data_IF_070015708355
#
_entry.id   IF_070015708355
#
_cell.length_a   1.000
_cell.length_b   1.000
_cell.length_c   1.000
_cell.angle_alpha   90.00
_cell.angle_beta   90.00
_cell.angle_gamma   90.00
#
_symmetry.space_group_name_H-M   'P 1'
#
loop_
_entity.id
_entity.type
_entity.pdbx_description
1 polymer ?
#
# COMPACT_ATOMS: atom_id res chain seq x y z
N UNK A 1 11.49 86.35 4.61
CA UNK A 1 10.62 85.19 4.80
C UNK A 1 11.47 83.94 3.63
N UNK A 2 11.09 82.61 4.42
CA UNK A 2 11.50 81.30 3.23
C UNK A 2 12.23 80.51 3.78
N UNK A 3 13.13 80.11 5.34
CA UNK A 3 13.87 79.09 5.78
C UNK A 3 13.07 77.89 6.24
N UNK A 4 12.17 77.99 6.82
CA UNK A 4 10.89 77.18 7.93
C UNK A 4 10.17 75.65 6.93
N UNK A 5 10.06 76.02 5.56
CA UNK A 5 9.54 75.04 4.86
C UNK A 5 9.91 73.76 4.18
N UNK A 6 11.52 74.34 4.41
CA UNK A 6 12.27 72.80 3.69
C UNK A 6 11.94 71.47 4.82
N UNK A 7 11.93 71.92 6.29
CA UNK A 7 12.67 71.13 7.40
C UNK A 7 11.01 70.18 7.31
N UNK A 8 10.35 71.36 7.04
CA UNK A 8 9.00 70.50 7.64
C UNK A 8 8.77 69.01 6.39
N UNK A 9 9.19 69.26 4.98
CA UNK A 9 8.71 68.33 4.49
C UNK A 9 9.27 66.79 4.63
N UNK A 10 10.67 66.83 5.06
CA UNK A 10 12.07 66.19 5.56
C UNK A 10 11.33 65.20 6.29
N UNK A 11 10.83 65.57 7.37
CA UNK A 11 9.97 65.30 8.47
C UNK A 11 9.20 64.11 8.33
N UNK A 12 7.87 64.68 6.90
CA UNK A 12 6.54 63.68 7.29
C UNK A 12 6.88 62.56 6.34
N UNK A 13 8.40 63.19 5.26
CA UNK A 13 9.35 61.81 4.68
C UNK A 13 9.17 60.69 5.40
N UNK A 14 10.02 60.91 6.25
CA UNK A 14 10.48 60.10 7.44
C UNK A 14 9.85 59.30 7.53
N UNK A 15 8.54 59.94 8.51
CA UNK A 15 7.24 58.90 9.04
C UNK A 15 6.45 58.28 8.57
N UNK A 16 6.61 58.43 7.02
CA UNK A 16 5.55 58.38 6.15
C UNK A 16 6.52 56.79 5.61
N UNK A 17 7.82 56.97 5.79
CA UNK A 17 8.85 55.50 5.45
C UNK A 17 8.98 54.74 6.70
N UNK A 18 8.90 54.97 7.74
CA UNK A 18 8.80 54.18 8.96
C UNK A 18 7.23 53.87 9.06
N UNK A 19 6.45 54.20 8.75
CA UNK A 19 4.88 53.29 8.89
C UNK A 19 5.02 52.13 7.96
N UNK A 20 5.09 52.43 6.94
CA UNK A 20 5.62 51.39 5.60
C UNK A 20 6.43 50.52 5.79
N UNK A 21 7.26 50.37 6.48
CA UNK A 21 8.02 49.19 6.93
C UNK A 21 7.52 48.65 8.08
N UNK A 22 6.78 49.14 9.50
CA UNK A 22 6.32 48.59 9.94
C UNK A 22 4.97 48.02 9.61
N UNK A 23 4.36 48.31 8.49
CA UNK A 23 3.44 47.61 8.14
C UNK A 23 3.98 46.15 7.59
N UNK A 24 5.10 46.62 6.75
CA UNK A 24 5.10 45.31 5.87
C UNK A 24 5.85 43.89 6.48
N UNK A 25 6.60 44.81 7.81
CA UNK A 25 6.97 43.90 8.69
C UNK A 25 5.86 43.14 9.18
N UNK A 26 4.95 43.70 9.71
CA UNK A 26 3.83 43.23 10.74
C UNK A 26 2.91 41.88 9.73
N UNK A 27 2.76 42.08 7.90
CA UNK A 27 2.29 41.71 7.18
C UNK A 27 3.15 40.29 7.22
N UNK A 28 4.16 40.40 7.23
CA UNK A 28 5.22 39.27 6.87
C UNK A 28 5.32 38.30 8.26
N UNK A 29 5.08 39.00 9.38
CA UNK A 29 5.23 37.87 10.66
C UNK A 29 3.84 37.49 10.54
N UNK A 30 2.56 37.89 10.28
CA UNK A 30 1.16 37.55 10.26
C UNK A 30 1.55 36.19 9.43
N UNK A 31 2.01 36.73 7.94
CA UNK A 31 1.62 35.45 6.83
C UNK A 31 2.63 33.91 7.37
N UNK A 32 3.96 34.40 7.52
CA UNK A 32 4.65 33.29 8.21
C UNK A 32 3.96 32.62 9.67
N UNK A 33 3.07 33.23 10.49
CA UNK A 33 2.75 32.14 11.52
C UNK A 33 1.64 31.71 10.45
N UNK A 34 0.74 32.13 9.73
CA UNK A 34 -0.44 31.30 9.00
C UNK A 34 0.25 30.14 8.37
N UNK A 35 1.50 30.24 7.92
CA UNK A 35 1.94 29.04 6.99
C UNK A 35 2.99 27.98 8.01
N UNK A 36 3.02 28.57 8.95
CA UNK A 36 3.57 27.49 10.24
C UNK A 36 2.35 26.56 10.78
N UNK A 37 1.32 27.21 11.56
CA UNK A 37 0.28 26.51 11.57
C UNK A 37 -0.28 25.90 10.52
N UNK A 38 -0.53 26.20 9.48
CA UNK A 38 -1.10 25.21 8.38
C UNK A 38 -0.34 23.96 8.10
N UNK A 39 1.12 24.65 8.07
CA UNK A 39 2.11 23.33 8.06
C UNK A 39 2.34 22.28 8.97
N UNK A 40 1.90 22.84 10.05
CA UNK A 40 1.84 22.10 11.69
C UNK A 40 0.40 21.02 11.03
N UNK A 41 -0.64 21.67 11.29
CA UNK A 41 -2.00 21.33 10.45
C UNK A 41 -2.04 19.98 10.19
N UNK A 42 -1.23 20.19 8.77
CA UNK A 42 -1.47 19.54 7.78
C UNK A 42 -0.26 18.41 8.42
N UNK A 43 0.66 18.94 8.81
CA UNK A 43 1.50 17.22 8.95
C UNK A 43 0.95 16.43 10.44
N UNK A 44 0.51 17.53 10.90
CA UNK A 44 -0.68 16.41 11.92
C UNK A 44 -1.52 15.45 11.39
N UNK A 45 -2.31 15.99 10.42
CA UNK A 45 -3.39 15.24 10.07
C UNK A 45 -2.91 13.94 9.36
N UNK A 46 -1.48 14.32 8.34
CA UNK A 46 -0.99 12.98 7.75
C UNK A 46 -0.50 12.13 8.48
N UNK A 47 -0.10 12.17 9.88
CA UNK A 47 0.88 11.20 10.70
C UNK A 47 -0.78 10.81 11.31
N UNK A 48 -1.60 11.66 11.73
CA UNK A 48 -2.85 10.67 12.61
C UNK A 48 -3.57 9.52 11.39
N UNK A 49 -3.32 10.26 9.68
CA UNK A 49 -3.75 9.20 8.65
C UNK A 49 -2.95 7.76 8.74
N UNK A 50 -1.60 8.00 8.59
CA UNK A 50 -0.68 7.34 8.77
C UNK A 50 -0.41 6.08 10.07
N UNK A 51 -0.95 6.96 11.46
CA UNK A 51 -1.01 6.08 12.43
C UNK A 51 -2.76 5.30 12.22
N UNK A 52 -3.30 5.52 11.41
CA UNK A 52 -4.93 4.87 11.36
C UNK A 52 -5.22 4.05 10.48
N UNK A 53 -4.15 4.25 9.65
CA UNK A 53 -3.64 2.91 8.18
C UNK A 53 -3.17 1.83 8.87
N UNK A 54 -2.00 2.37 9.55
CA UNK A 54 -1.16 1.02 10.13
C UNK A 54 -1.82 0.56 11.35
N UNK A 55 -2.57 1.19 12.25
CA UNK A 55 -3.91 0.47 13.06
C UNK A 55 -4.63 -0.52 12.40
N UNK A 56 -5.34 -0.58 10.86
CA UNK A 56 -6.06 -0.75 10.46
C UNK A 56 -5.05 -2.06 9.92
N UNK A 57 -4.22 -2.00 9.52
CA UNK A 57 -3.17 -3.22 8.25
C UNK A 57 -3.28 -4.27 10.11
N UNK A 58 -2.63 -3.77 11.19
CA UNK A 58 -2.18 -4.63 12.33
C UNK A 58 -3.58 -5.29 12.70
N UNK A 59 -4.91 -4.64 13.01
CA UNK A 59 -6.44 -5.32 13.19
C UNK A 59 -6.20 -6.45 12.00
N UNK A 60 -6.25 -6.05 10.71
CA UNK A 60 -6.58 -6.82 9.34
C UNK A 60 -5.65 -8.47 9.58
N UNK A 61 -4.15 -7.86 9.97
CA UNK A 61 -3.27 -9.16 10.21
C UNK A 61 -3.93 -9.65 11.48
N UNK A 62 -4.42 -9.02 12.46
CA UNK A 62 -4.63 -9.96 13.68
C UNK A 62 -5.78 -10.83 13.38
N UNK A 63 -6.73 -10.41 12.62
CA UNK A 63 -7.78 -11.28 12.41
C UNK A 63 -7.33 -12.94 11.59
N UNK A 64 -7.38 -13.87 12.04
CA UNK A 64 -7.22 -15.36 12.33
C UNK A 64 -8.10 -15.83 11.50
N UNK A 65 -7.78 -15.72 10.05
CA UNK A 65 -8.02 -16.44 8.73
C UNK A 65 -7.99 -17.78 8.33
N UNK A 66 -8.76 -18.41 8.80
CA UNK A 66 -8.90 -20.29 8.73
C UNK A 66 -8.81 -20.52 7.72
N UNK A 67 -7.78 -21.44 7.21
CA UNK A 67 -7.89 -22.38 5.95
C UNK A 67 -9.37 -23.41 5.57
N UNK A 68 -9.79 -22.87 5.01
CA UNK A 68 -10.85 -24.12 4.51
C UNK A 68 -10.73 -25.56 4.37
N UNK A 69 -9.66 -25.91 4.04
CA UNK A 69 -8.68 -27.25 4.49
C UNK A 69 -8.89 -27.95 5.24
N UNK A 70 -8.11 -27.41 5.86
CA UNK A 70 -7.41 -28.02 7.07
C UNK A 70 -7.82 -26.74 8.28
N UNK A 71 -8.27 -26.42 8.22
CA UNK A 71 -9.09 -25.37 9.79
C UNK A 71 -8.12 -25.05 10.46
N UNK A 72 -7.06 -24.35 10.11
CA UNK A 72 -5.64 -24.14 10.77
C UNK A 72 -5.84 -22.36 10.34
N UNK A 73 -4.85 -21.56 10.97
CA UNK A 73 -4.79 -20.40 11.18
C UNK A 73 -4.15 -20.10 9.88
N UNK A 74 -4.05 -19.10 8.65
CA UNK A 74 -3.28 -18.87 7.71
C UNK A 74 -2.66 -17.59 8.37
N UNK A 75 -1.13 -17.79 8.80
CA UNK A 75 -0.24 -16.72 8.73
C UNK A 75 -0.01 -15.20 8.31
N UNK A 76 0.35 -15.81 6.62
CA UNK A 76 0.41 -15.34 5.52
C UNK A 76 -0.37 -15.66 4.43
N UNK A 77 -1.76 -14.47 4.45
CA UNK A 77 -2.65 -13.74 3.53
C UNK A 77 -2.24 -13.68 1.99
N UNK A 78 -0.86 -13.20 1.78
CA UNK A 78 -0.09 -12.94 0.78
C UNK A 78 0.32 -14.38 -0.20
N UNK A 79 0.06 -15.06 0.59
CA UNK A 79 0.59 -16.32 0.27
C UNK A 79 -0.40 -17.35 -0.32
N UNK A 80 -1.80 -17.09 0.53
CA UNK A 80 -3.08 -17.67 0.53
C UNK A 80 -3.49 -17.59 -0.83
N UNK A 81 -4.22 -19.06 -1.20
CA UNK A 81 -5.23 -18.80 -2.88
C UNK A 81 -6.52 -19.09 -2.32
N UNK A 82 -7.09 -18.62 -3.21
CA UNK A 82 -9.09 -18.71 -3.22
C UNK A 82 -9.64 -20.45 -3.82
N UNK A 83 -10.50 -21.24 -2.90
CA UNK A 83 -11.56 -21.98 -3.27
C UNK A 83 -12.38 -21.38 -4.36
N UNK A 84 -13.16 -22.62 -5.10
CA UNK A 84 -14.05 -21.81 -6.15
C UNK A 84 -15.36 -21.26 -5.25
N UNK A 85 -15.72 -21.06 -3.78
CA UNK A 85 -16.37 -20.13 -3.31
C UNK A 85 -15.73 -19.21 -2.80
N UNK A 86 -13.98 -18.65 -2.84
CA UNK A 86 -13.56 -17.29 -2.65
C UNK A 86 -13.38 -17.68 -1.05
N UNK A 87 -13.04 -18.86 -0.81
CA UNK A 87 -12.77 -18.97 0.59
C UNK A 87 -10.94 -19.31 0.91
N UNK A 88 -10.14 -18.36 1.57
CA UNK A 88 -8.81 -18.31 2.13
C UNK A 88 -8.25 -19.91 2.44
N UNK A 89 -7.24 -20.53 1.57
CA UNK A 89 -6.36 -21.55 1.53
C UNK A 89 -5.39 -21.18 1.79
N UNK A 90 -4.67 -22.24 2.28
CA UNK A 90 -2.95 -22.17 2.14
C UNK A 90 -2.07 -22.95 1.12
N UNK A 91 -1.60 -22.43 0.59
CA UNK A 91 -0.81 -22.75 -0.51
C UNK A 91 -0.68 -24.35 -0.79
N UNK A 92 0.14 -24.83 0.15
CA UNK A 92 0.22 -26.34 0.28
C UNK A 92 -0.95 -27.25 0.87
N UNK A 93 -1.98 -26.51 0.95
CA UNK A 93 -3.08 -27.41 1.22
C UNK A 93 -3.58 -27.48 -0.24
N UNK A 94 -3.43 -26.37 -1.06
CA UNK A 94 -4.08 -26.82 -2.43
C UNK A 94 -3.28 -27.55 -3.18
N UNK A 95 -1.96 -27.34 -2.94
CA UNK A 95 -0.71 -28.08 -3.68
C UNK A 95 -0.82 -29.57 -3.29
N UNK A 96 -1.26 -30.10 -2.20
CA UNK A 96 -1.22 -31.02 -1.84
C UNK A 96 -3.02 -31.90 -2.76
N UNK A 97 -3.87 -30.89 -2.59
CA UNK A 97 -4.65 -31.47 -2.75
C UNK A 97 -4.65 -31.76 -4.00
N UNK A 98 -3.57 -30.47 -4.91
CA UNK A 98 -3.83 -30.80 -6.53
C UNK A 98 -3.03 -31.98 -6.40
N UNK A 99 -1.97 -32.44 -5.83
CA UNK A 99 -1.03 -33.34 -6.14
C UNK A 99 -2.12 -35.26 -5.92
N UNK A 100 -2.54 -35.16 -5.15
CA UNK A 100 -3.34 -36.25 -4.98
C UNK A 100 -4.75 -36.27 -5.98
N UNK A 101 -5.03 -35.39 -6.63
CA UNK A 101 -6.42 -35.52 -8.06
C UNK A 101 -5.27 -36.06 -9.05
N UNK A 102 -4.38 -35.05 -9.17
CA UNK A 102 -3.76 -35.77 -10.29
C UNK A 102 -2.76 -36.61 -10.31
N UNK A 103 -3.01 -38.05 -11.21
CA UNK A 103 -2.30 -39.19 -11.17
C UNK A 103 -0.73 -39.01 -11.81
N UNK A 104 0.07 -38.48 -11.22
CA UNK A 104 1.38 -38.24 -11.49
C UNK A 104 2.26 -39.16 -12.42
N UNK A 105 2.89 -39.01 -12.86
CA UNK A 105 3.75 -40.55 -13.46
C UNK A 105 5.31 -39.44 -13.25
N UNK A 106 6.39 -40.65 -12.35
CA UNK A 106 7.76 -40.63 -12.40
C UNK A 106 8.39 -39.50 -13.22
N UNK A 107 8.82 -38.39 -12.40
CA UNK A 107 9.88 -37.23 -12.99
C UNK A 107 8.94 -35.95 -13.35
N UNK A 108 7.32 -35.79 -13.03
CA UNK A 108 6.59 -35.16 -13.23
C UNK A 108 6.38 -34.19 -11.93
N UNK A 109 6.25 -33.12 -12.22
CA UNK A 109 6.06 -31.93 -10.86
C UNK A 109 5.27 -31.38 -11.02
N UNK A 110 4.52 -31.10 -9.79
CA UNK A 110 3.39 -30.11 -9.87
C UNK A 110 3.97 -28.63 -9.43
N UNK A 111 3.57 -27.58 -10.20
CA UNK A 111 4.76 -26.24 -9.77
C UNK A 111 3.07 -25.25 -10.21
N UNK A 112 3.39 -24.33 -9.65
CA UNK A 112 2.41 -22.84 -9.13
C UNK A 112 3.06 -22.05 -10.66
N UNK A 113 2.12 -21.49 -11.70
CA UNK A 113 2.57 -20.92 -12.45
C UNK A 113 2.51 -19.59 -13.02
N UNK A 114 1.53 -18.92 -11.75
CA UNK A 114 0.95 -17.72 -10.85
C UNK A 114 -0.32 -17.26 -11.99
N UNK A 115 -1.09 -16.62 -11.08
CA UNK A 115 -2.66 -16.11 -12.04
C UNK A 115 -3.11 -17.35 -11.38
N UNK A 116 -3.37 -18.16 -10.16
CA UNK A 116 -4.10 -18.95 -9.24
C UNK A 116 -4.29 -20.53 -10.00
N UNK A 117 -2.87 -20.28 -11.36
CA UNK A 117 -2.75 -21.45 -12.35
C UNK A 117 -1.89 -22.10 -11.63
N UNK A 118 -1.73 -23.81 -11.78
CA UNK A 118 -0.88 -25.13 -11.27
C UNK A 118 -0.44 -25.46 -12.67
N UNK A 119 0.63 -26.37 -12.71
CA UNK A 119 1.01 -27.16 -13.86
C UNK A 119 1.86 -28.03 -13.87
N UNK A 120 1.81 -28.99 -14.07
CA UNK A 120 2.23 -30.46 -14.33
C UNK A 120 3.45 -30.79 -15.27
N UNK A 121 4.18 -30.53 -15.02
CA UNK A 121 6.02 -30.20 -15.67
C UNK A 121 6.64 -31.63 -15.41
N UNK A 122 7.08 -31.98 -16.43
CA UNK A 122 8.38 -32.91 -16.64
C UNK A 122 9.67 -31.97 -16.88
N UNK A 123 10.62 -32.37 -16.06
CA UNK A 123 12.07 -32.18 -16.32
C UNK A 123 12.87 -33.23 -17.59
N UNK A 124 13.25 -32.55 -18.32
CA UNK A 124 14.25 -33.35 -19.19
C UNK A 124 15.06 -34.32 -18.50
N UNK A 125 16.18 -32.94 -17.03
CA UNK A 125 17.07 -33.50 -16.57
C UNK A 125 16.38 -32.96 -15.17
N UNK A 126 16.32 -33.65 -13.97
CA UNK A 126 16.25 -33.32 -12.79
C UNK A 126 17.14 -32.19 -11.82
N UNK A 127 18.61 -31.93 -12.92
CA UNK A 127 19.35 -31.29 -11.95
C UNK A 127 19.06 -30.04 -12.39
N UNK A 128 18.72 -29.85 -14.13
CA UNK A 128 18.47 -28.63 -14.98
C UNK A 128 17.25 -28.37 -14.86
N UNK A 129 16.80 -27.38 -13.87
CA UNK A 129 15.09 -27.03 -13.93
C UNK A 129 14.60 -25.88 -14.72
N UNK A 130 15.83 -25.42 -15.55
CA UNK A 130 15.58 -24.27 -16.49
C UNK A 130 14.88 -24.93 -17.79
N UNK A 131 15.26 -26.66 -18.07
CA UNK A 131 14.84 -26.96 -18.76
C UNK A 131 13.69 -28.05 -17.98
N UNK A 132 11.99 -27.45 -18.94
CA UNK A 132 11.06 -28.31 -18.32
C UNK A 132 10.39 -28.22 -19.70
N UNK A 133 8.98 -29.53 -19.67
CA UNK A 133 7.98 -29.33 -20.37
C UNK A 133 6.73 -28.96 -19.74
N UNK A 134 5.81 -28.40 -19.86
CA UNK A 134 4.56 -28.26 -19.82
C UNK A 134 3.73 -28.77 -20.13
N UNK A 135 2.92 -30.20 -19.47
CA UNK A 135 2.49 -31.18 -19.81
C UNK A 135 0.50 -30.71 -19.43
N UNK A 136 0.47 -30.45 -18.57
CA UNK A 136 -0.83 -30.23 -18.30
C UNK A 136 -0.94 -28.44 -17.36
N UNK A 137 -2.35 -27.51 -17.97
CA UNK A 137 -1.88 -26.63 -16.98
C UNK A 137 -3.80 -26.83 -16.53
N UNK A 138 -3.47 -26.41 -15.26
CA UNK A 138 -4.83 -26.31 -14.29
C UNK A 138 -5.10 -24.89 -13.65
N UNK A 139 -6.38 -25.01 -13.90
CA UNK A 139 -6.66 -23.03 -13.90
C UNK A 139 -7.31 -23.50 -12.87
N UNK A 140 -7.04 -23.11 -11.34
CA UNK A 140 -7.53 -23.30 -9.80
C UNK A 140 -8.72 -22.33 -9.42
N UNK A 141 -7.95 -21.22 -9.86
CA UNK A 141 -8.57 -19.62 -9.42
C UNK A 141 -8.89 -19.22 -10.64
N UNK A 142 -10.42 -18.66 -10.56
CA UNK A 142 -11.63 -18.17 -11.04
C UNK A 142 -11.32 -16.80 -10.83
N UNK A 143 -10.45 -15.89 -11.60
CA UNK A 143 -10.50 -14.94 -11.68
C UNK A 143 -11.40 -13.96 -12.17
N UNK A 144 -12.22 -14.04 -12.65
CA UNK A 144 -13.57 -13.52 -12.73
C UNK A 144 -14.38 -13.01 -11.64
N UNK A 145 -14.33 -13.81 -10.50
CA UNK A 145 -15.24 -14.27 -9.38
C UNK A 145 -13.81 -12.57 -8.52
N UNK A 146 -14.34 -11.67 -7.63
CA UNK A 146 -14.13 -11.09 -6.78
C UNK A 146 -13.73 -11.88 -5.48
N UNK A 147 -12.77 -11.58 -4.93
CA UNK A 147 -12.86 -12.35 -3.92
C UNK A 147 -12.21 -11.18 -2.90
N UNK A 148 -13.39 -10.77 -1.79
CA UNK A 148 -13.54 -10.59 -0.83
C UNK A 148 -12.59 -9.84 -0.09
N UNK A 149 -11.70 -10.89 0.62
CA UNK A 149 -10.52 -10.96 1.22
C UNK A 149 -9.22 -10.10 1.05
N UNK A 150 -9.12 -11.10 -0.20
CA UNK A 150 -8.04 -10.34 -1.51
C UNK A 150 -8.18 -8.69 -1.76
N UNK A 151 -9.82 -8.02 -2.10
CA UNK A 151 -9.57 -6.55 -2.29
C UNK A 151 -9.42 -6.24 -1.10
N UNK A 152 -10.26 -6.52 0.21
CA UNK A 152 -10.05 -5.59 1.30
C UNK A 152 -8.21 -5.90 1.94
N UNK A 153 -7.68 -6.73 1.90
CA UNK A 153 -6.32 -6.66 1.74
C UNK A 153 -5.60 -5.65 0.76
N UNK A 154 -5.64 -5.88 -0.21
CA UNK A 154 -5.35 -5.20 -1.17
C UNK A 154 -5.34 -3.38 -1.39
N UNK A 155 -6.56 -3.14 -0.63
CA UNK A 155 -7.10 -1.77 -0.34
C UNK A 155 -6.45 -1.48 0.84
N UNK A 156 -6.12 -2.12 2.07
CA UNK A 156 -5.40 -2.48 3.14
C UNK A 156 -3.66 -1.40 2.77
N UNK A 157 -2.92 -2.15 1.61
CA UNK A 157 -1.91 -2.02 1.62
C UNK A 157 -1.83 -0.94 0.22
N UNK A 158 -2.50 -0.57 -0.65
CA UNK A 158 -2.43 0.74 -1.74
C UNK A 158 -2.64 1.85 -0.94
N UNK A 159 -3.14 1.73 -0.05
CA UNK A 159 -3.19 3.39 0.32
C UNK A 159 -1.85 3.47 1.80
N UNK A 160 -0.63 2.16 1.67
CA UNK A 160 0.48 2.54 2.39
C UNK A 160 1.03 2.99 1.34
N UNK A 161 1.94 4.33 1.18
CA UNK A 161 2.81 4.67 0.78
C UNK A 161 3.65 5.48 0.74
#
# INVERSE_FOLDING_TARGET
MGRNDRRNRHNHSKQNQNQRQNQNQNQNQTQNQHSQQNWQKNNSENIQELQNKEAAIREFKSRSVICAKCGKPIEDLTSAISDAEGKPMHFDCVLESLKSKESMRPGQQMTYIGNGRFAVVTFENPRDLKKFKIEKIIEYEDKTKPVEWRNEMADLYSQVK
#
